data_IF_831603455489
#
_entry.id   IF_831603455489
#
_cell.length_a   1.000
_cell.length_b   1.000
_cell.length_c   1.000
_cell.angle_alpha   90.00
_cell.angle_beta   90.00
_cell.angle_gamma   90.00
#
_symmetry.space_group_name_H-M   'P 1'
#
loop_
_entity.id
_entity.type
_entity.pdbx_description
1 polymer ?
#
# COMPACT_ATOMS: atom_id res chain seq x y z
N UNK A 1 4.48 5.58 9.20
CA UNK A 1 5.10 5.25 7.99
C UNK A 1 3.49 5.20 6.95
N UNK A 2 2.79 3.53 7.96
CA UNK A 2 1.46 3.44 7.13
C UNK A 2 1.01 5.29 6.61
N UNK A 3 0.64 6.17 6.57
CA UNK A 3 -0.03 7.29 6.15
C UNK A 3 0.76 7.66 5.56
N UNK A 4 2.23 7.44 5.01
CA UNK A 4 2.82 8.49 4.04
C UNK A 4 2.84 7.51 2.71
N UNK A 5 2.09 6.34 2.38
CA UNK A 5 2.14 5.53 1.32
C UNK A 5 0.74 5.46 0.98
N UNK A 6 -0.07 5.58 1.88
CA UNK A 6 -1.79 6.28 1.51
C UNK A 6 -1.70 7.41 1.14
N UNK A 7 -0.69 8.64 1.57
CA UNK A 7 -0.90 9.61 0.82
C UNK A 7 -0.21 10.06 -0.78
N UNK A 8 0.60 8.76 -0.70
CA UNK A 8 1.51 8.60 -2.05
C UNK A 8 0.74 8.03 -2.65
N UNK A 9 -0.21 7.09 -2.86
CA UNK A 9 -1.11 6.47 -3.34
C UNK A 9 -2.07 7.18 -3.80
N UNK A 10 -3.20 8.06 -3.27
CA UNK A 10 -4.13 9.07 -2.91
C UNK A 10 -3.12 10.05 -3.71
N UNK A 11 -1.97 10.67 -3.77
CA UNK A 11 -1.84 11.69 -4.87
C UNK A 11 -1.68 10.86 -6.35
N UNK A 12 -1.26 9.89 -6.17
CA UNK A 12 -0.63 9.26 -7.52
C UNK A 12 -2.11 9.00 -8.08
N UNK A 13 -3.32 8.49 -7.68
CA UNK A 13 -4.64 8.13 -8.41
C UNK A 13 -5.06 9.47 -8.46
N UNK A 14 -4.95 10.82 -7.51
CA UNK A 14 -5.64 12.06 -8.21
C UNK A 14 -5.20 12.37 -9.40
N UNK A 15 -3.21 12.33 -9.66
CA UNK A 15 -2.96 12.55 -10.98
C UNK A 15 -3.22 11.95 -11.70
N UNK A 16 -3.60 10.63 -12.05
CA UNK A 16 -4.29 10.12 -12.83
C UNK A 16 -5.37 10.37 -13.29
N UNK A 17 -6.80 10.26 -12.49
CA UNK A 17 -7.60 10.60 -12.76
C UNK A 17 -7.83 12.33 -13.25
N UNK A 18 -6.65 12.97 -12.77
CA UNK A 18 -6.94 14.55 -13.95
C UNK A 18 -6.36 13.98 -15.32
N UNK A 19 -6.24 13.45 -15.56
CA UNK A 19 -5.43 12.81 -17.05
C UNK A 19 -6.96 12.60 -17.93
N UNK A 20 -7.16 13.50 -18.85
CA UNK A 20 -8.28 13.05 -19.75
C UNK A 20 -8.52 12.48 -20.75
N UNK A 21 -8.01 10.69 -20.26
CA UNK A 21 -7.99 9.60 -20.95
C UNK A 21 -7.54 8.59 -20.20
N UNK A 22 -7.97 8.48 -19.55
CA UNK A 22 -7.68 7.08 -18.93
C UNK A 22 -8.21 5.77 -19.26
N UNK A 23 -7.17 5.04 -19.86
CA UNK A 23 -7.05 3.49 -20.44
C UNK A 23 -6.83 2.66 -19.50
N UNK A 24 -7.64 1.48 -20.02
CA UNK A 24 -7.16 0.25 -19.65
C UNK A 24 -6.23 -0.39 -18.42
N UNK A 25 -5.15 0.36 -19.07
CA UNK A 25 -3.68 -0.35 -18.34
C UNK A 25 -3.56 1.08 -17.67
N UNK A 26 -3.85 2.26 -16.94
CA UNK A 26 -4.17 2.82 -15.85
C UNK A 26 -4.79 2.19 -15.24
N UNK A 27 -6.08 1.96 -15.09
CA UNK A 27 -7.10 1.55 -14.07
C UNK A 27 -6.16 -0.35 -14.01
N UNK A 28 -5.48 -0.56 -14.74
CA UNK A 28 -4.90 -1.92 -14.32
C UNK A 28 -3.55 -1.69 -13.18
N UNK A 29 -2.72 -0.74 -13.62
CA UNK A 29 -1.59 -0.63 -12.92
C UNK A 29 -1.96 -0.22 -11.79
N UNK A 30 -3.05 0.78 -11.45
CA UNK A 30 -3.83 1.20 -10.30
C UNK A 30 -4.06 -0.01 -9.64
N UNK A 31 -5.23 -0.76 -9.86
CA UNK A 31 -5.73 -2.32 -9.60
C UNK A 31 -4.29 -3.10 -8.59
N UNK A 32 -3.43 -3.46 -9.69
CA UNK A 32 -2.05 -4.29 -9.35
C UNK A 32 -1.11 -3.56 -8.00
N UNK A 33 -1.14 -2.13 -8.33
CA UNK A 33 -0.42 -1.23 -7.41
C UNK A 33 -1.01 -1.22 -5.81
N UNK A 34 -2.46 -1.28 -6.08
CA UNK A 34 -3.59 -1.52 -4.72
C UNK A 34 -3.19 -2.63 -3.93
N UNK A 35 -3.32 -3.70 -4.97
CA UNK A 35 -3.20 -5.16 -3.98
C UNK A 35 -1.73 -5.26 -3.50
N UNK A 36 -1.01 -5.40 -4.73
CA UNK A 36 0.75 -4.87 -4.00
C UNK A 36 0.75 -3.98 -2.62
N UNK A 37 0.18 -2.73 -2.53
CA UNK A 37 0.23 -2.46 -1.60
C UNK A 37 -0.13 -2.66 -0.59
N UNK A 38 -1.53 -3.27 -0.52
CA UNK A 38 -2.12 -3.77 0.77
C UNK A 38 -1.28 -4.85 1.37
N UNK A 39 -0.56 -5.77 0.49
CA UNK A 39 0.17 -7.37 0.58
C UNK A 39 1.19 -6.96 1.31
N UNK A 40 1.49 -5.63 1.25
CA UNK A 40 2.94 -5.29 1.30
C UNK A 40 2.37 -4.39 3.03
N UNK A 41 1.90 -3.85 3.24
CA UNK A 41 1.13 -3.40 4.33
C UNK A 41 1.28 -4.70 5.75
N UNK A 42 0.31 -5.47 5.09
CA UNK A 42 -0.12 -6.54 6.09
C UNK A 42 0.88 -7.55 6.07
N UNK A 43 1.58 -7.76 5.13
CA UNK A 43 3.23 -8.56 5.40
C UNK A 43 3.88 -7.78 6.42
N UNK A 44 4.01 -6.30 6.70
CA UNK A 44 4.84 -5.40 6.94
C UNK A 44 3.96 -5.16 8.44
N UNK A 45 3.02 -5.40 8.63
CA UNK A 45 2.36 -5.36 10.13
C UNK A 45 2.32 -6.99 10.94
N UNK A 46 2.24 -8.40 9.92
CA UNK A 46 2.27 -9.56 10.47
C UNK A 46 3.93 -9.63 10.80
N UNK A 47 4.54 -9.11 9.93
CA UNK A 47 6.38 -9.05 10.35
C UNK A 47 6.52 -8.23 12.10
N UNK A 48 5.79 -7.11 12.03
CA UNK A 48 5.75 -6.16 13.20
C UNK A 48 5.43 -6.53 14.17
N UNK A 49 3.99 -7.71 14.08
CA UNK A 49 3.22 -8.36 15.02
C UNK A 49 4.28 -9.56 15.57
N UNK A 50 5.02 -9.94 14.27
CA UNK A 50 6.11 -11.19 15.13
C UNK A 50 7.09 -10.94 15.47
N UNK A 51 7.58 -9.46 15.43
CA UNK A 51 8.58 -8.88 16.05
C UNK A 51 8.17 -8.21 17.60
N UNK A 52 6.88 -8.10 17.55
CA UNK A 52 6.59 -7.70 18.96
C UNK A 52 6.15 -8.86 19.71
N UNK A 53 5.19 -9.99 19.19
CA UNK A 53 5.10 -11.43 20.20
C UNK A 53 6.57 -12.22 20.15
N UNK A 54 7.22 -12.04 19.82
CA UNK A 54 8.76 -12.93 19.30
C UNK A 54 9.67 -11.59 19.73
N UNK A 55 8.95 -10.44 20.68
CA UNK A 55 9.85 -9.99 21.74
C UNK A 55 8.62 -10.04 22.95
N UNK A 56 7.76 -10.36 23.52
CA UNK A 56 7.58 -10.57 24.02
C UNK A 56 7.72 -11.53 25.71
N UNK A 57 8.14 -12.76 24.44
CA UNK A 57 8.80 -13.97 25.01
C UNK A 57 10.28 -14.02 25.31
N UNK A 58 10.87 -12.94 25.57
CA UNK A 58 12.38 -12.32 25.91
C UNK A 58 12.28 -11.34 26.55
N UNK A 59 11.14 -11.04 27.27
CA UNK A 59 11.04 -10.46 29.27
C UNK A 59 10.52 -11.21 29.81
#
# INVERSE_FOLDING_TARGET
MSTLLILVFLSFCHIVSASHGFDFGDALALMIGMAVGIVGICACLGCYARRRAGGLDAM
#
